data_IF_365077830772
#
_entry.id   IF_365077830772
#
_cell.length_a   1.000
_cell.length_b   1.000
_cell.length_c   1.000
_cell.angle_alpha   90.00
_cell.angle_beta   90.00
_cell.angle_gamma   90.00
#
_symmetry.space_group_name_H-M   'P 1'
#
loop_
_entity.id
_entity.type
_entity.pdbx_description
1 polymer ?
#
# COMPACT_ATOMS: atom_id res chain seq x y z
N UNK A 1 48.50 18.11 -27.02
CA UNK A 1 47.65 18.05 -25.34
C UNK A 1 46.53 17.80 -25.80
N UNK A 2 45.87 16.22 -25.93
CA UNK A 2 44.63 15.67 -26.70
C UNK A 2 44.13 15.79 -25.19
N UNK A 3 42.81 16.79 -24.91
CA UNK A 3 41.90 16.55 -24.11
C UNK A 3 40.69 15.53 -24.25
N UNK A 4 40.94 14.49 -23.57
CA UNK A 4 39.87 13.01 -23.80
C UNK A 4 38.77 13.46 -22.83
N UNK A 5 37.94 14.08 -23.58
CA UNK A 5 36.27 14.10 -22.85
C UNK A 5 35.80 12.94 -22.49
N UNK A 6 36.43 12.63 -21.50
CA UNK A 6 35.34 11.18 -20.72
C UNK A 6 33.67 11.43 -20.83
N UNK A 7 32.96 11.44 -21.44
CA UNK A 7 31.46 11.17 -21.35
C UNK A 7 31.24 9.75 -20.08
N UNK A 8 31.37 10.39 -19.05
CA UNK A 8 30.72 9.19 -18.42
C UNK A 8 28.83 9.77 -18.34
N UNK A 9 29.00 8.66 -19.09
CA UNK A 9 26.77 8.27 -19.21
C UNK A 9 26.77 8.38 -17.83
N UNK A 10 26.20 9.25 -16.67
CA UNK A 10 25.50 8.59 -16.14
C UNK A 10 24.23 8.35 -16.39
N UNK A 11 24.51 7.11 -15.58
CA UNK A 11 22.84 6.00 -15.84
C UNK A 11 21.68 7.10 -14.84
N UNK A 12 20.93 7.90 -16.11
CA UNK A 12 20.19 9.02 -15.27
C UNK A 12 18.92 8.13 -14.98
N UNK A 13 18.89 7.38 -14.25
CA UNK A 13 17.27 6.60 -13.64
C UNK A 13 17.21 5.35 -12.55
N UNK A 14 18.48 6.01 -12.12
CA UNK A 14 17.93 5.22 -10.37
C UNK A 14 18.86 5.79 -9.67
N UNK A 15 18.87 5.67 -8.02
CA UNK A 15 19.09 6.09 -6.59
C UNK A 15 20.65 6.59 -7.21
N UNK A 16 20.98 7.47 -6.13
CA UNK A 16 22.92 7.88 -6.43
C UNK A 16 23.09 6.46 -5.34
N UNK A 17 24.78 6.29 -4.93
CA UNK A 17 25.34 5.70 -4.17
C UNK A 17 25.45 6.15 -2.53
N UNK A 18 24.82 7.11 -2.44
CA UNK A 18 24.63 7.80 -1.09
C UNK A 18 23.54 7.17 -0.06
N UNK A 19 23.44 7.12 0.94
CA UNK A 19 22.59 6.87 1.83
C UNK A 19 21.38 8.08 2.17
N UNK A 20 20.07 7.70 2.11
CA UNK A 20 18.76 8.31 1.91
C UNK A 20 18.14 8.32 3.66
N UNK A 21 18.85 9.15 4.21
CA UNK A 21 17.74 9.72 5.77
C UNK A 21 17.13 10.86 5.75
N UNK A 22 16.50 10.58 6.55
CA UNK A 22 15.58 11.92 7.44
C UNK A 22 16.63 13.43 7.07
N UNK A 23 16.05 14.34 7.28
CA UNK A 23 16.69 15.93 6.52
C UNK A 23 17.48 15.39 5.44
N UNK A 24 17.73 14.60 4.41
CA UNK A 24 18.30 14.84 2.90
C UNK A 24 16.83 15.33 1.99
N UNK A 25 17.63 15.96 0.78
CA UNK A 25 16.70 16.36 -0.14
C UNK A 25 17.12 16.28 -1.51
N UNK A 26 16.31 16.38 -2.55
CA UNK A 26 16.71 16.57 -3.97
C UNK A 26 16.19 15.23 -4.73
N UNK A 27 16.64 14.90 -5.62
CA UNK A 27 16.28 13.85 -6.58
C UNK A 27 16.43 12.68 -5.92
N UNK A 28 17.41 11.71 -5.20
CA UNK A 28 17.70 11.05 -4.49
C UNK A 28 16.17 10.80 -3.46
N UNK A 29 15.67 11.96 -2.98
CA UNK A 29 14.41 11.76 -1.87
C UNK A 29 13.42 11.45 -2.84
N UNK A 30 13.28 12.06 -4.20
CA UNK A 30 12.11 12.52 -5.04
C UNK A 30 12.13 11.12 -5.41
N UNK A 31 12.54 10.26 -5.78
CA UNK A 31 13.00 9.09 -6.39
C UNK A 31 12.04 8.21 -5.35
N UNK A 32 12.85 7.86 -4.12
CA UNK A 32 12.31 7.40 -2.89
C UNK A 32 10.97 7.37 -2.79
N UNK A 33 10.22 8.66 -2.67
CA UNK A 33 9.06 9.08 -2.16
C UNK A 33 8.27 8.41 -3.48
N UNK A 34 8.82 8.38 -4.30
CA UNK A 34 8.22 8.30 -5.52
C UNK A 34 7.66 6.58 -5.74
N UNK A 35 9.11 5.69 -5.44
CA UNK A 35 8.65 3.98 -5.58
C UNK A 35 8.23 3.90 -4.46
N UNK A 36 8.68 4.46 -3.11
CA UNK A 36 7.23 4.55 -2.00
C UNK A 36 5.83 4.84 -2.39
N UNK A 37 5.07 5.27 -2.92
CA UNK A 37 4.23 5.67 -3.48
C UNK A 37 3.83 4.50 -4.43
N UNK A 38 4.42 4.04 -5.61
CA UNK A 38 4.33 3.19 -6.44
C UNK A 38 4.02 1.90 -5.45
N UNK A 39 4.53 1.43 -4.33
CA UNK A 39 4.13 0.17 -3.59
C UNK A 39 3.84 0.69 -2.34
N UNK A 40 2.88 1.66 -2.47
CA UNK A 40 1.60 2.00 -1.34
C UNK A 40 2.14 2.58 -0.18
N UNK A 41 3.34 2.60 0.35
CA UNK A 41 3.71 3.19 1.57
C UNK A 41 3.91 4.54 1.64
N UNK A 42 4.07 5.40 0.70
CA UNK A 42 4.19 6.74 0.90
C UNK A 42 2.94 7.39 -0.51
N UNK A 43 2.08 8.48 0.94
CA UNK A 43 0.49 8.82 -0.05
C UNK A 43 1.10 10.32 -0.21
N UNK A 44 1.85 11.32 0.98
CA UNK A 44 1.96 12.97 0.56
C UNK A 44 2.51 13.07 -0.87
N UNK A 45 2.61 14.15 -1.17
CA UNK A 45 2.85 14.71 -2.62
C UNK A 45 4.43 14.54 -2.16
N UNK A 46 5.02 14.26 -3.49
CA UNK A 46 6.63 14.01 -3.90
C UNK A 46 7.11 15.30 -4.13
N UNK A 47 7.62 15.72 -3.23
CA UNK A 47 8.13 17.44 -2.51
C UNK A 47 9.89 16.67 -2.50
N UNK A 48 10.66 15.87 -2.67
CA UNK A 48 11.89 15.88 -2.56
C UNK A 48 12.47 16.31 -1.07
N UNK A 49 11.75 16.33 -0.22
CA UNK A 49 12.18 16.66 1.04
C UNK A 49 11.81 15.31 1.78
N UNK A 50 12.67 14.55 2.63
CA UNK A 50 13.04 13.44 3.37
C UNK A 50 12.31 13.93 4.95
N UNK A 51 10.84 13.93 5.20
CA UNK A 51 10.45 14.66 6.17
C UNK A 51 10.03 12.91 7.09
N UNK A 52 8.99 13.41 8.11
CA UNK A 52 8.33 12.21 8.88
C UNK A 52 7.60 11.52 7.80
N UNK A 53 6.92 11.80 7.13
CA UNK A 53 6.03 10.88 6.50
C UNK A 53 6.83 10.26 5.61
N UNK A 54 7.69 10.16 4.92
CA UNK A 54 8.63 9.62 4.25
C UNK A 54 9.55 8.66 5.11
N UNK A 55 9.64 8.69 6.30
CA UNK A 55 10.67 8.18 7.58
C UNK A 55 9.72 6.28 7.73
N UNK A 56 8.53 6.74 7.62
CA UNK A 56 7.31 6.10 8.66
C UNK A 56 7.14 5.13 7.24
N UNK A 57 7.53 5.65 6.21
CA UNK A 57 6.99 5.13 4.97
C UNK A 57 7.79 4.12 4.91
N UNK A 58 9.37 4.29 4.45
CA UNK A 58 10.14 3.49 4.48
C UNK A 58 10.43 2.65 5.48
N UNK A 59 10.17 2.66 6.44
CA UNK A 59 10.06 1.94 7.95
C UNK A 59 9.22 0.91 7.73
N UNK A 60 7.81 1.44 7.58
CA UNK A 60 6.69 0.16 6.87
C UNK A 60 7.01 -0.54 5.67
N UNK A 61 7.84 -0.14 4.66
CA UNK A 61 8.34 -0.65 3.47
C UNK A 61 9.58 -1.35 3.67
N UNK A 62 10.63 -1.49 4.66
CA UNK A 62 11.45 -2.48 5.10
C UNK A 62 11.23 -3.40 6.17
N UNK A 63 9.89 -3.10 6.85
CA UNK A 63 9.43 -4.17 7.71
C UNK A 63 8.75 -5.29 7.06
N UNK A 64 7.91 -4.66 5.62
CA UNK A 64 7.46 -5.81 5.02
C UNK A 64 7.54 -6.46 3.63
N UNK A 65 9.21 -5.89 3.95
CA UNK A 65 9.95 -6.75 3.04
C UNK A 65 11.47 -7.74 3.78
N UNK A 66 11.36 -7.12 4.97
CA UNK A 66 11.89 -8.31 5.57
C UNK A 66 13.72 -8.00 5.91
N UNK A 67 13.40 -6.46 5.65
CA UNK A 67 15.10 -5.72 5.60
C UNK A 67 15.01 -5.34 7.42
N UNK A 68 16.00 -4.59 7.42
CA UNK A 68 16.92 -3.82 8.99
C UNK A 68 15.58 -2.66 8.72
N UNK A 69 15.00 -2.83 9.61
CA UNK A 69 13.68 -1.09 10.35
C UNK A 69 14.65 -0.30 10.42
N UNK A 70 15.47 0.36 9.76
CA UNK A 70 16.55 1.20 10.27
C UNK A 70 16.38 3.01 10.04
N UNK A 71 15.58 2.81 9.30
CA UNK A 71 14.71 4.08 8.35
C UNK A 71 15.49 4.71 7.44
N UNK A 72 16.76 3.96 6.91
CA UNK A 72 17.77 4.19 6.08
C UNK A 72 17.31 4.16 4.75
N UNK A 73 17.25 4.43 3.85
CA UNK A 73 17.77 4.15 2.27
C UNK A 73 18.95 3.58 1.80
N UNK A 74 19.49 2.58 2.39
CA UNK A 74 20.92 1.78 1.85
C UNK A 74 20.69 1.28 1.06
N UNK A 75 21.73 0.58 0.78
CA UNK A 75 21.87 -0.59 -1.00
C UNK A 75 20.70 -1.07 -0.83
N UNK A 76 20.53 -2.20 -0.07
CA UNK A 76 19.84 -3.17 0.22
C UNK A 76 17.80 -2.90 -0.09
N UNK A 77 17.84 -1.59 0.88
CA UNK A 77 16.74 -1.17 0.54
C UNK A 77 16.21 -0.41 -0.58
N UNK A 78 17.12 0.20 -1.14
CA UNK A 78 17.20 1.09 -3.17
C UNK A 78 16.76 -0.84 -3.72
N UNK A 79 18.15 -1.19 -3.48
CA UNK A 79 17.77 -2.25 -4.88
C UNK A 79 16.27 -3.36 -4.78
N UNK A 80 15.54 -3.31 -2.94
CA UNK A 80 14.19 -3.85 -2.83
C UNK A 80 13.21 -2.76 -3.72
N UNK A 81 13.38 -1.55 -3.12
CA UNK A 81 12.38 -0.71 -4.00
C UNK A 81 12.60 -0.52 -5.46
N UNK A 82 13.75 -0.85 -6.34
CA UNK A 82 14.20 -0.90 -7.81
C UNK A 82 13.39 -1.76 -8.00
N UNK A 83 13.07 -3.13 -7.70
CA UNK A 83 12.40 -4.44 -7.38
C UNK A 83 11.07 -4.28 -7.84
N UNK A 84 10.92 -4.00 -6.92
CA UNK A 84 9.58 -3.56 -6.39
C UNK A 84 8.45 -2.33 -6.69
N UNK A 85 8.83 -1.96 -7.99
CA UNK A 85 8.49 -0.56 -8.23
C UNK A 85 8.78 -0.48 -9.34
N UNK A 86 8.18 0.55 -10.83
CA UNK A 86 8.64 1.21 -11.92
C UNK A 86 9.13 2.69 -11.55
N UNK A 87 9.82 3.33 -12.07
CA UNK A 87 10.47 4.25 -12.22
C UNK A 87 10.48 5.45 -13.43
N UNK A 88 9.21 6.44 -13.49
CA UNK A 88 9.43 7.07 -14.51
C UNK A 88 10.05 9.00 -14.29
N UNK A 89 11.24 8.94 -14.35
CA UNK A 89 12.03 9.98 -13.86
C UNK A 89 11.14 11.10 -14.72
N UNK A 90 11.21 11.17 -16.11
CA UNK A 90 11.01 12.38 -16.53
C UNK A 90 9.59 12.60 -16.82
N UNK A 91 8.73 11.79 -15.99
CA UNK A 91 7.51 11.97 -15.67
C UNK A 91 6.98 12.33 -14.47
N UNK A 92 7.81 12.19 -13.20
CA UNK A 92 7.71 12.83 -12.29
C UNK A 92 8.44 14.11 -12.33
N UNK A 93 9.40 14.47 -12.50
CA UNK A 93 10.42 15.67 -12.19
C UNK A 93 8.96 16.40 -13.61
N UNK A 94 8.60 16.28 -14.34
CA UNK A 94 7.97 17.02 -15.10
C UNK A 94 6.28 17.47 -14.24
N UNK A 95 5.68 16.89 -13.64
CA UNK A 95 5.22 17.12 -12.75
C UNK A 95 5.34 18.04 -11.65
N UNK A 96 6.44 17.76 -10.98
CA UNK A 96 7.06 19.03 -9.84
C UNK A 96 7.27 20.36 -10.73
N UNK A 97 8.20 20.17 -11.82
CA UNK A 97 8.68 21.47 -12.62
C UNK A 97 6.86 22.63 -12.42
N UNK A 98 5.81 21.65 -12.87
CA UNK A 98 4.85 22.24 -13.38
C UNK A 98 3.92 23.10 -11.99
N UNK A 99 4.59 22.73 -10.94
CA UNK A 99 3.91 22.98 -9.46
C UNK A 99 2.82 22.56 -9.49
N UNK A 100 2.25 21.16 -9.87
CA UNK A 100 1.55 20.42 -9.50
C UNK A 100 1.34 19.18 -7.92
N UNK A 101 0.60 19.43 -7.11
CA UNK A 101 0.39 18.27 -6.69
C UNK A 101 0.16 17.07 -7.13
N UNK A 102 0.85 16.18 -7.12
CA UNK A 102 0.31 14.59 -8.01
C UNK A 102 0.72 13.62 -6.80
N UNK A 103 0.56 12.26 -7.23
CA UNK A 103 0.67 11.36 -6.90
C UNK A 103 1.00 9.91 -8.24
N UNK A 104 1.89 9.07 -7.76
CA UNK A 104 2.68 7.86 -8.77
C UNK A 104 2.64 6.79 -8.03
N UNK A 105 1.04 5.80 -8.58
CA UNK A 105 0.81 4.92 -8.30
C UNK A 105 0.77 3.65 -8.83
N UNK A 106 1.86 3.87 -9.95
CA UNK A 106 2.30 2.98 -11.18
C UNK A 106 1.23 2.81 -12.64
N UNK A 107 0.43 3.69 -12.69
CA UNK A 107 -0.75 3.31 -13.82
C UNK A 107 0.27 3.93 -14.75
N UNK A 108 0.49 3.42 -15.60
CA UNK A 108 1.14 4.04 -17.37
C UNK A 108 -0.08 4.05 -17.96
N UNK A 109 -0.62 5.68 -18.13
CA UNK A 109 -0.81 6.24 -19.10
C UNK A 109 -1.09 7.82 -18.71
N UNK A 110 -0.74 8.40 -19.36
CA UNK A 110 -0.06 9.73 -19.62
C UNK A 110 -1.27 10.50 -19.88
N UNK A 111 -2.73 9.98 -20.16
CA UNK A 111 -3.71 11.15 -20.68
C UNK A 111 -5.37 10.62 -20.03
N UNK A 112 -5.04 9.75 -18.94
CA UNK A 112 -6.65 9.37 -17.95
C UNK A 112 -6.17 8.88 -16.52
N UNK A 113 -6.17 10.47 -16.20
CA UNK A 113 -6.28 10.68 -14.52
C UNK A 113 -7.65 10.83 -14.69
N UNK A 114 -8.61 10.01 -14.88
CA UNK A 114 -10.25 10.31 -15.21
C UNK A 114 -11.01 8.47 -15.68
N UNK A 115 -10.25 7.61 -15.49
CA UNK A 115 -11.53 6.27 -15.87
C UNK A 115 -10.68 4.94 -14.75
N UNK A 116 -11.38 4.50 -14.22
CA UNK A 116 -11.84 3.01 -13.36
C UNK A 116 -11.61 2.75 -12.13
N UNK A 117 -10.55 4.13 -11.76
CA UNK A 117 -10.14 3.78 -10.06
C UNK A 117 -11.87 4.52 -9.36
N UNK A 118 -12.31 3.75 -8.60
CA UNK A 118 -12.93 4.52 -7.83
C UNK A 118 -12.67 5.95 -6.73
N UNK A 119 -12.77 7.06 -6.26
CA UNK A 119 -12.62 8.19 -5.83
C UNK A 119 -11.75 7.90 -4.44
N UNK A 120 -10.82 7.94 -4.40
CA UNK A 120 -9.92 8.09 -2.77
C UNK A 120 -9.01 6.79 -2.73
N UNK A 121 -8.94 5.81 -4.15
CA UNK A 121 -8.51 4.28 -3.54
C UNK A 121 -7.55 4.51 -5.07
N UNK A 122 -6.16 4.16 -4.82
CA UNK A 122 -5.30 3.61 -6.55
C UNK A 122 -5.09 2.00 -6.95
N UNK A 123 -4.81 2.00 -8.04
CA UNK A 123 -5.21 0.73 -8.71
C UNK A 123 -4.63 -0.55 -7.49
N UNK A 124 -3.43 -0.02 -6.81
CA UNK A 124 -2.89 -1.08 -5.99
C UNK A 124 -3.18 -0.99 -4.85
N UNK A 125 -4.07 0.19 -4.53
CA UNK A 125 -4.79 0.19 -2.89
C UNK A 125 -6.32 -1.55 -3.22
N UNK A 126 -6.63 -0.96 -4.41
CA UNK A 126 -7.10 -2.42 -4.89
C UNK A 126 -6.91 -3.85 -4.99
N UNK A 127 -5.42 -3.98 -5.55
CA UNK A 127 -4.89 -5.06 -5.70
C UNK A 127 -4.18 -5.63 -4.25
N UNK A 128 -4.28 -4.56 -3.31
CA UNK A 128 -3.54 -5.50 -1.39
C UNK A 128 -5.25 -5.59 -0.99
N UNK A 129 -6.38 -4.61 -1.16
CA UNK A 129 -7.47 -5.40 -0.14
C UNK A 129 -7.90 -5.74 -1.19
N UNK A 130 -7.78 -6.74 -2.19
CA UNK A 130 -8.20 -7.62 -3.10
C UNK A 130 -7.80 -9.31 -2.76
N UNK A 131 -6.18 -9.17 -2.44
CA UNK A 131 -5.81 -9.96 -2.07
C UNK A 131 -6.08 -10.60 -0.56
N UNK A 132 -5.64 -9.25 -0.04
CA UNK A 132 -6.02 -9.19 1.85
C UNK A 132 -7.45 -10.01 2.26
N UNK A 133 -8.95 -9.70 1.15
CA UNK A 133 -10.07 -10.43 1.20
C UNK A 133 -9.75 -11.66 0.46
N UNK A 134 -8.88 -11.77 -0.21
CA UNK A 134 -8.81 -13.56 -0.77
C UNK A 134 -8.45 -14.02 0.00
N UNK A 135 -7.47 -13.91 0.77
CA UNK A 135 -6.53 -14.61 1.86
C UNK A 135 -7.52 -15.07 2.95
N UNK A 136 -8.33 -13.96 3.51
CA UNK A 136 -9.34 -13.73 4.55
C UNK A 136 -10.84 -14.92 4.00
N UNK A 137 -10.96 -15.06 3.09
CA UNK A 137 -12.48 -15.47 2.86
C UNK A 137 -12.70 -16.00 1.44
N UNK A 138 -11.70 -16.84 1.36
CA UNK A 138 -11.08 -18.13 -0.05
C UNK A 138 -12.20 -18.75 0.49
N UNK A 139 -13.41 -18.91 -0.11
CA UNK A 139 -14.71 -20.43 0.02
C UNK A 139 -15.98 -19.96 0.54
N UNK A 140 -15.63 -18.82 1.32
CA UNK A 140 -17.06 -17.98 1.53
C UNK A 140 -18.13 -17.38 0.67
N UNK A 141 -19.11 -17.19 1.07
CA UNK A 141 -20.05 -17.13 -0.05
C UNK A 141 -19.14 -15.49 -0.19
N UNK A 142 -20.16 -14.72 -1.27
CA UNK A 142 -19.81 -13.37 -2.09
C UNK A 142 -20.11 -12.77 -1.07
N UNK A 143 -21.14 -12.25 -0.50
CA UNK A 143 -21.39 -11.47 0.55
C UNK A 143 -20.33 -11.69 1.66
N UNK A 144 -19.85 -12.48 2.42
CA UNK A 144 -18.61 -12.67 2.96
C UNK A 144 -17.22 -12.06 2.44
N UNK A 145 -17.20 -12.28 1.05
CA UNK A 145 -15.99 -11.77 0.77
C UNK A 145 -15.83 -10.13 0.97
N UNK A 146 -17.07 -9.86 0.66
CA UNK A 146 -17.56 -8.36 0.44
C UNK A 146 -17.40 -7.93 1.98
N UNK A 147 -17.78 -8.46 2.84
CA UNK A 147 -17.75 -7.93 4.26
C UNK A 147 -16.13 -7.87 5.04
N UNK A 148 -15.60 -9.20 4.71
CA UNK A 148 -14.20 -8.68 4.86
C UNK A 148 -13.61 -7.40 3.63
N UNK A 149 -13.97 -7.29 3.15
CA UNK A 149 -13.43 -6.29 2.10
C UNK A 149 -14.26 -4.67 3.13
N UNK A 150 -15.37 -4.33 3.56
CA UNK A 150 -16.34 -3.44 4.30
C UNK A 150 -15.34 -3.46 5.67
N UNK A 151 -14.98 -4.59 6.10
CA UNK A 151 -14.14 -3.82 7.37
C UNK A 151 -12.86 -3.32 7.12
N UNK A 152 -12.30 -3.89 5.83
CA UNK A 152 -10.97 -2.82 5.89
C UNK A 152 -11.14 -1.28 5.74
N UNK A 153 -12.36 -0.99 4.97
CA UNK A 153 -12.74 0.63 4.45
C UNK A 153 -13.38 1.04 6.02
N UNK A 154 -13.78 0.09 6.58
CA UNK A 154 -14.31 0.30 7.75
C UNK A 154 -13.30 1.06 9.43
N UNK A 155 -12.21 0.35 8.93
CA UNK A 155 -10.77 0.28 9.83
C UNK A 155 -9.95 1.82 9.25
N UNK A 156 -10.46 1.83 7.51
CA UNK A 156 -9.54 2.99 6.81
C UNK A 156 -10.52 4.38 7.80
N UNK A 157 -11.75 4.47 7.73
CA UNK A 157 -12.84 5.48 8.17
C UNK A 157 -12.13 5.77 9.91
N UNK A 158 -12.00 4.76 10.87
CA UNK A 158 -11.89 4.80 11.91
C UNK A 158 -10.52 4.99 12.39
N UNK A 159 -10.81 5.97 13.54
CA UNK A 159 -9.53 6.97 14.22
C UNK A 159 -9.12 6.05 15.15
N UNK A 160 -8.88 4.77 15.13
CA UNK A 160 -8.49 3.60 16.10
C UNK A 160 -7.81 3.07 15.25
N UNK A 161 -7.79 3.32 13.68
CA UNK A 161 -6.85 2.36 12.71
C UNK A 161 -5.87 3.11 11.52
N UNK A 162 -5.13 2.83 11.15
CA UNK A 162 -4.51 3.53 10.18
C UNK A 162 -5.28 4.24 9.09
N UNK A 163 -5.69 5.49 9.06
CA UNK A 163 -6.44 6.07 7.36
C UNK A 163 -5.86 5.56 6.06
N UNK A 164 -5.33 4.50 6.04
CA UNK A 164 -5.11 4.38 4.76
C UNK A 164 -5.49 2.56 4.46
N UNK A 165 -5.33 2.40 3.36
CA UNK A 165 -5.99 0.50 3.36
C UNK A 165 -4.63 -0.18 3.24
N UNK A 166 -2.94 0.44 2.65
CA UNK A 166 -2.16 -0.31 3.01
C UNK A 166 -1.62 -0.17 4.75
N UNK A 167 -2.07 0.96 5.20
CA UNK A 167 -1.70 0.74 6.74
C UNK A 167 -2.25 -0.14 7.24
N UNK A 168 -3.71 -0.23 6.98
CA UNK A 168 -4.78 -1.36 7.86
C UNK A 168 -4.18 -2.71 7.32
N UNK A 169 -3.94 -2.78 6.24
CA UNK A 169 -3.31 -4.23 5.60
C UNK A 169 -2.24 -4.58 6.42
N UNK A 170 -1.42 -3.57 6.18
CA UNK A 170 0.34 -4.24 7.15
C UNK A 170 0.05 -4.09 8.22
N UNK A 171 -0.76 -3.99 9.03
CA UNK A 171 -0.92 -3.82 10.19
C UNK A 171 -0.38 -5.26 11.03
N UNK A 172 0.69 -5.45 11.99
CA UNK A 172 1.09 -6.78 12.41
C UNK A 172 0.06 -7.53 12.61
N UNK A 173 -0.26 -9.01 12.18
CA UNK A 173 -0.61 -9.97 11.93
C UNK A 173 -2.47 -9.39 11.72
N UNK A 174 -2.55 -8.06 11.13
CA UNK A 174 -4.09 -8.20 10.77
C UNK A 174 -4.67 -8.86 9.56
N UNK A 175 -3.93 -9.42 8.78
CA UNK A 175 -4.38 -10.11 7.35
C UNK A 175 -3.01 -11.42 7.23
N UNK A 176 -3.57 -12.56 6.81
CA UNK A 176 -2.79 -13.69 7.08
C UNK A 176 -2.01 -13.45 5.05
N UNK A 177 -2.63 -13.26 4.68
CA UNK A 177 -1.99 -12.77 2.95
C UNK A 177 -0.88 -11.68 3.33
N UNK A 178 -0.51 -11.28 4.13
CA UNK A 178 0.71 -10.59 4.18
C UNK A 178 1.97 -11.53 4.95
N UNK A 179 1.57 -12.02 5.96
CA UNK A 179 2.28 -13.47 6.37
C UNK A 179 2.75 -14.16 5.41
N UNK A 180 1.84 -14.70 5.01
CA UNK A 180 1.73 -15.64 3.82
C UNK A 180 2.56 -15.67 2.37
N UNK A 181 2.64 -14.37 2.26
CA UNK A 181 3.67 -13.18 0.93
C UNK A 181 2.51 -13.35 0.04
N UNK A 182 1.08 -13.51 0.50
CA UNK A 182 0.47 -13.56 -0.98
C UNK A 182 0.05 -12.31 -1.54
N UNK A 183 0.29 -11.13 -0.51
CA UNK A 183 -0.51 -10.05 -0.73
C UNK A 183 0.38 -9.56 -2.28
N UNK A 184 1.09 -9.58 -2.96
CA UNK A 184 1.93 -9.22 -4.13
C UNK A 184 1.28 -9.80 -5.52
N UNK A 185 0.37 -11.03 -5.49
CA UNK A 185 0.27 -11.88 -6.05
C UNK A 185 -1.00 -11.33 -6.98
N UNK A 186 -1.44 -11.57 -8.40
CA UNK A 186 -2.89 -11.19 -9.58
C UNK A 186 -3.92 -11.73 -8.38
N UNK A 187 -4.34 -10.41 -8.39
CA UNK A 187 -5.57 -10.71 -7.54
C UNK A 187 -6.56 -11.55 -7.94
N UNK A 188 -7.67 -12.21 -7.01
CA UNK A 188 -8.46 -13.13 -7.60
C UNK A 188 -9.29 -12.22 -8.10
N UNK A 189 -10.59 -12.65 -9.48
CA UNK A 189 -11.74 -11.87 -9.94
C UNK A 189 -12.72 -11.23 -9.09
N UNK A 190 -12.89 -12.36 -8.19
CA UNK A 190 -14.00 -12.03 -7.14
C UNK A 190 -13.89 -11.25 -6.06
N UNK A 191 -12.53 -11.78 -5.39
CA UNK A 191 -12.16 -11.07 -4.60
C UNK A 191 -12.10 -9.51 -5.09
N UNK A 192 -11.25 -9.29 -5.92
CA UNK A 192 -11.10 -7.58 -6.41
C UNK A 192 -13.17 -7.18 -6.93
N UNK A 193 -13.56 -8.03 -7.28
CA UNK A 193 -14.70 -7.81 -7.25
C UNK A 193 -15.86 -6.73 -6.06
N UNK A 194 -15.41 -8.23 -5.47
CA UNK A 194 -16.06 -7.34 -3.90
C UNK A 194 -15.21 -6.67 -3.15
N UNK A 195 -14.15 -6.28 -3.42
CA UNK A 195 -13.92 -5.34 -3.28
C UNK A 195 -14.13 -3.79 -3.37
N UNK A 196 -14.74 -3.92 -5.08
CA UNK A 196 -15.11 -2.45 -5.55
C UNK A 196 -16.14 -2.52 -5.39
N UNK A 197 -17.40 -3.39 -4.74
CA UNK A 197 -18.64 -3.34 -4.22
C UNK A 197 -18.39 -2.76 -3.19
N UNK A 198 -17.69 -2.87 -2.03
CA UNK A 198 -17.71 -2.32 -1.02
C UNK A 198 -17.62 -0.70 -0.81
N UNK A 199 -16.19 -0.50 -1.89
CA UNK A 199 -15.93 0.82 -2.13
C UNK A 199 -16.68 1.42 -2.39
N UNK A 200 -18.01 1.00 -3.66
CA UNK A 200 -19.17 1.30 -3.97
C UNK A 200 -20.44 1.61 -3.08
N UNK A 201 -20.07 1.47 -1.92
CA UNK A 201 -20.55 1.25 -0.60
C UNK A 201 -21.67 0.23 0.27
N UNK A 202 -21.54 -1.09 -0.53
CA UNK A 202 -21.58 -2.20 0.02
C UNK A 202 -21.10 -2.88 1.08
N UNK A 203 -21.94 -2.70 2.19
CA UNK A 203 -21.30 -2.86 3.48
C UNK A 203 -22.18 -4.14 4.00
N UNK A 204 -22.35 -5.13 4.07
CA UNK A 204 -22.81 -6.16 4.67
C UNK A 204 -22.99 -6.37 5.96
N UNK A 205 -21.75 -5.80 7.08
CA UNK A 205 -21.40 -6.20 8.20
C UNK A 205 -22.52 -5.43 9.42
N UNK A 206 -22.34 -4.21 8.84
CA UNK A 206 -23.26 -3.10 9.90
C UNK A 206 -21.84 -2.20 10.67
N UNK A 207 -21.06 -1.95 9.69
CA UNK A 207 -20.08 -1.45 10.44
C UNK A 207 -18.88 -2.13 11.27
N UNK A 208 -18.72 -3.15 11.16
CA UNK A 208 -17.92 -4.15 11.60
C UNK A 208 -16.48 -3.79 11.19
N UNK A 209 -15.54 -3.84 12.86
CA UNK A 209 -14.23 -3.43 12.91
C UNK A 209 -13.43 -4.71 13.09
N UNK A 210 -14.21 -5.42 13.03
CA UNK A 210 -13.71 -7.30 13.84
C UNK A 210 -13.96 -8.30 13.35
N UNK A 211 -13.73 -9.16 12.78
CA UNK A 211 -14.35 -10.14 12.62
C UNK A 211 -13.51 -11.54 13.07
N UNK A 212 -13.93 -12.71 13.06
CA UNK A 212 -13.36 -14.18 13.52
C UNK A 212 -14.21 -15.31 13.45
N UNK A 213 -13.34 -16.45 13.16
CA UNK A 213 -14.30 -17.66 12.87
C UNK A 213 -14.30 -18.16 14.70
N UNK A 214 -15.70 -18.42 14.57
CA UNK A 214 -15.72 -19.12 16.41
C UNK A 214 -15.35 -21.06 16.33
N UNK A 215 -14.96 -21.42 15.32
CA UNK A 215 -14.60 -22.84 14.95
C UNK A 215 -13.16 -22.49 15.63
N UNK A 216 -12.12 -21.89 15.34
CA UNK A 216 -10.88 -21.45 15.60
C UNK A 216 -10.11 -20.27 16.13
N UNK A 217 -11.53 -19.34 16.68
CA UNK A 217 -11.22 -18.16 17.54
C UNK A 217 -10.76 -18.41 18.71
N UNK A 218 -9.38 -18.36 19.76
CA UNK A 218 -9.01 -18.91 20.83
C UNK A 218 -8.88 -17.40 21.70
N UNK A 219 -8.66 -16.22 20.89
CA UNK A 219 -8.91 -15.04 21.90
C UNK A 219 -9.68 -14.49 23.22
N UNK A 220 -9.78 -14.85 24.24
CA UNK A 220 -11.18 -14.26 25.11
C UNK A 220 -11.71 -12.68 24.60
N UNK A 221 -10.48 -11.73 24.27
CA UNK A 221 -10.73 -10.25 23.74
C UNK A 221 -11.48 -9.92 22.50
N UNK A 222 -11.30 -11.19 21.75
CA UNK A 222 -12.10 -11.12 19.84
C UNK A 222 -14.08 -11.36 20.55
N UNK A 223 -13.75 -12.57 21.91
CA UNK A 223 -15.04 -13.37 22.10
C UNK A 223 -16.15 -11.97 23.02
N UNK A 224 -14.91 -11.58 23.70
CA UNK A 224 -15.86 -10.31 24.59
C UNK A 224 -16.28 -8.95 23.52
N UNK A 225 -16.21 -8.81 22.21
CA UNK A 225 -16.90 -8.11 21.34
C UNK A 225 -17.75 -7.76 21.09
N UNK A 226 -18.70 -6.71 20.97
CA UNK A 226 -20.38 -6.54 20.46
C UNK A 226 -20.44 -8.10 19.12
N UNK A 227 -20.73 -8.47 19.41
CA UNK A 227 -21.24 -9.57 17.93
C UNK A 227 -22.51 -9.20 17.78
N UNK A 228 -22.57 -8.79 15.88
CA UNK A 228 -23.62 -7.96 15.15
C UNK A 228 -24.14 -8.99 14.14
N UNK A 229 -23.43 -9.76 13.57
CA UNK A 229 -23.77 -11.22 13.05
C UNK A 229 -23.00 -12.08 12.55
N UNK A 230 -23.24 -13.32 11.81
CA UNK A 230 -22.60 -14.11 11.56
C UNK A 230 -22.75 -14.63 9.54
N UNK A 231 -22.29 -14.31 9.12
CA UNK A 231 -21.84 -14.15 7.66
C UNK A 231 -20.70 -15.26 7.22
N UNK A 232 -21.41 -16.42 6.66
CA UNK A 232 -20.23 -17.63 6.63
C UNK A 232 -19.61 -18.23 7.83
N UNK A 233 -18.61 -18.69 7.65
CA UNK A 233 -18.10 -18.90 9.00
C UNK A 233 -17.15 -17.74 9.70
N UNK A 234 -17.64 -16.43 9.34
CA UNK A 234 -17.07 -15.28 9.91
C UNK A 234 -18.66 -14.70 11.05
N UNK A 235 -18.04 -14.61 12.25
CA UNK A 235 -18.82 -13.59 13.33
C UNK A 235 -17.77 -12.26 13.05
N UNK A 236 -19.22 -11.36 13.04
CA UNK A 236 -18.17 -9.61 12.57
C UNK A 236 -18.97 -8.86 13.81
N UNK A 237 -17.88 -7.91 14.81
CA UNK A 237 -18.12 -7.66 15.54
C UNK A 237 -17.70 -5.84 15.50
N UNK A 238 -18.23 -5.04 16.49
CA UNK A 238 -17.81 -3.55 16.74
C UNK A 238 -15.80 -3.93 17.57
#
# INVERSE_FOLDING_TARGET
>A
MTLILLLTAHHAGAFSNQIIQRGAEGDDVIELQARLQYTGYYRDSIDGVFGWSTYWALRNFQESFGLPVDGLAGAATKKKLEKASKYDEAHVKSQIHKGRSFTYYGGADTTSQSVNSPPGFSQNDIQLMANAVYGESRGEPYEGQVAVAAVILNRVASESFPNTASGVIFEPGAFTAVADGQIWLTPNETAKKAVLDAINGWDPTGEALYYFNPDTATSAWIWSRPQIKKIGRHIYCE
#
